data_IF_112443815443
#
_entry.id   IF_112443815443
#
_cell.length_a   1.000
_cell.length_b   1.000
_cell.length_c   1.000
_cell.angle_alpha   90.00
_cell.angle_beta   90.00
_cell.angle_gamma   90.00
#
_symmetry.space_group_name_H-M   'P 1'
#
loop_
_entity.id
_entity.type
_entity.pdbx_description
1 polymer ?
#
# COMPACT_ATOMS: atom_id res chain seq x y z
N UNK A 1 -23.49 31.27 24.98
CA UNK A 1 -21.84 31.68 25.76
C UNK A 1 -20.69 31.48 25.15
N UNK A 2 -20.11 32.70 24.67
CA UNK A 2 -19.24 32.59 23.64
C UNK A 2 -17.70 31.91 24.13
N UNK A 3 -17.61 30.83 23.79
CA UNK A 3 -16.24 30.42 23.94
C UNK A 3 -14.91 30.91 22.76
N UNK A 4 -14.47 32.01 22.94
CA UNK A 4 -13.18 32.64 21.96
C UNK A 4 -11.87 31.78 22.48
N UNK A 5 -11.81 30.75 21.54
CA UNK A 5 -10.60 30.05 21.31
C UNK A 5 -9.48 31.25 21.36
N UNK A 6 -8.66 31.54 22.57
CA UNK A 6 -7.28 32.54 22.03
C UNK A 6 -6.26 31.51 22.26
N UNK A 7 -5.83 31.64 20.97
CA UNK A 7 -4.55 31.15 20.86
C UNK A 7 -3.51 31.72 21.29
N UNK A 8 -2.71 31.53 22.24
CA UNK A 8 -1.68 32.03 22.84
C UNK A 8 -0.43 32.25 21.58
N UNK A 9 -0.26 33.60 21.76
CA UNK A 9 0.93 34.32 20.86
C UNK A 9 2.53 34.05 21.03
N UNK A 10 2.83 32.89 21.06
CA UNK A 10 4.42 32.61 21.15
C UNK A 10 5.07 33.57 20.99
N UNK A 11 5.16 34.52 20.18
CA UNK A 11 5.92 35.20 19.30
C UNK A 11 6.03 36.60 20.65
N UNK A 12 5.24 37.30 21.52
CA UNK A 12 5.49 38.52 22.57
C UNK A 12 4.93 37.94 23.68
N UNK A 13 4.37 36.96 24.23
CA UNK A 13 3.91 36.57 25.57
C UNK A 13 5.34 35.33 26.09
N UNK A 14 5.31 35.99 27.89
CA UNK A 14 6.76 34.93 27.95
C UNK A 14 5.97 33.81 28.61
N UNK A 15 7.02 33.04 28.01
CA UNK A 15 5.98 31.53 28.34
C UNK A 15 5.87 31.29 29.40
N UNK A 16 5.01 30.66 29.78
CA UNK A 16 4.81 29.94 31.33
C UNK A 16 5.61 29.55 32.27
N UNK A 17 5.70 29.60 33.36
CA UNK A 17 6.89 28.69 34.35
C UNK A 17 7.12 27.37 33.81
N UNK A 18 7.53 26.48 32.95
CA UNK A 18 7.85 25.16 33.05
C UNK A 18 8.60 24.58 33.66
N UNK A 19 7.73 24.02 34.80
CA UNK A 19 8.18 23.26 35.83
C UNK A 19 8.90 21.75 35.29
N UNK A 20 10.25 21.79 36.11
CA UNK A 20 10.92 20.16 35.63
C UNK A 20 10.38 19.51 36.38
N UNK A 21 10.52 18.47 35.14
CA UNK A 21 9.82 16.85 35.67
C UNK A 21 9.91 16.55 37.08
N UNK A 22 10.84 16.72 38.12
CA UNK A 22 11.70 17.07 39.09
C UNK A 22 10.41 17.60 39.91
N UNK A 23 9.37 18.31 39.57
CA UNK A 23 8.33 19.57 40.36
C UNK A 23 7.13 18.88 39.89
N UNK A 24 7.13 17.89 39.57
CA UNK A 24 5.76 17.06 38.83
C UNK A 24 5.15 16.72 39.91
N UNK A 25 3.59 16.89 40.13
CA UNK A 25 3.22 15.86 41.34
C UNK A 25 3.09 14.72 40.66
N UNK A 26 4.26 13.63 41.71
CA UNK A 26 4.23 12.17 41.18
C UNK A 26 3.18 11.23 42.04
N UNK A 27 2.03 12.16 42.97
CA UNK A 27 0.67 11.89 43.63
C UNK A 27 -0.28 12.06 42.70
N UNK A 28 -0.16 12.46 41.35
CA UNK A 28 -1.48 13.16 40.64
C UNK A 28 -2.01 11.81 39.63
N UNK A 29 -3.34 11.25 40.76
CA UNK A 29 -4.00 10.23 40.43
C UNK A 29 -4.63 10.34 38.78
N UNK A 30 -4.53 9.02 37.54
CA UNK A 30 -5.17 9.15 36.30
C UNK A 30 -6.37 9.60 36.74
N UNK A 31 -7.66 10.64 35.58
CA UNK A 31 -8.91 10.97 36.08
C UNK A 31 -9.36 9.90 34.81
N UNK A 32 -10.01 9.13 34.61
CA UNK A 32 -10.96 8.60 33.96
C UNK A 32 -12.06 9.19 32.78
N UNK A 33 -12.59 10.17 33.92
CA UNK A 33 -13.58 10.83 33.18
C UNK A 33 -13.04 11.55 31.84
N UNK A 34 -13.99 10.81 30.52
CA UNK A 34 -13.81 11.66 29.00
C UNK A 34 -12.53 10.76 28.32
N UNK A 35 -12.48 9.78 29.15
CA UNK A 35 -11.79 8.64 28.02
C UNK A 35 -12.60 7.80 26.97
N UNK A 36 -12.12 8.19 26.16
CA UNK A 36 -12.87 7.39 25.06
C UNK A 36 -12.53 6.07 24.70
N UNK A 37 -13.59 5.02 24.60
CA UNK A 37 -13.33 3.26 24.30
C UNK A 37 -12.21 3.59 23.27
N UNK A 38 -11.44 2.24 23.66
CA UNK A 38 -10.84 1.44 22.92
C UNK A 38 -11.15 1.69 21.36
N UNK A 39 -10.88 1.92 20.61
CA UNK A 39 -10.80 2.02 19.09
C UNK A 39 -9.89 1.61 18.50
N UNK A 40 -10.24 0.73 17.56
CA UNK A 40 -9.36 0.18 15.82
C UNK A 40 -9.01 1.32 14.86
N UNK A 41 -8.49 2.00 14.50
CA UNK A 41 -8.83 2.62 13.19
C UNK A 41 -8.98 1.84 11.84
N UNK A 42 -8.12 0.98 11.18
CA UNK A 42 -9.08 -0.40 10.87
C UNK A 42 -8.67 -1.40 10.86
N UNK A 43 -8.94 -2.42 10.54
CA UNK A 43 -8.92 -3.90 10.62
C UNK A 43 -8.04 -4.17 8.61
N UNK A 44 -6.84 -5.36 9.26
CA UNK A 44 -6.35 -5.24 7.96
C UNK A 44 -7.63 -6.47 6.88
N UNK A 45 -8.10 -6.81 5.99
CA UNK A 45 -8.49 -7.74 5.97
C UNK A 45 -7.74 -9.75 5.29
N UNK A 46 -8.29 -10.19 5.21
CA UNK A 46 -7.90 -11.65 4.65
C UNK A 46 -7.04 -11.52 3.59
N UNK A 47 -5.75 -11.88 3.87
CA UNK A 47 -5.36 -12.07 2.36
C UNK A 47 -5.24 -13.63 1.84
N UNK A 48 -5.96 -13.94 0.65
CA UNK A 48 -5.36 -15.57 0.29
C UNK A 48 -4.96 -15.01 -1.24
N UNK A 49 -3.50 -15.85 -0.79
CA UNK A 49 -2.64 -15.73 -1.83
C UNK A 49 -3.27 -16.39 -2.87
N UNK A 50 -2.76 -16.20 -4.12
CA UNK A 50 -3.32 -16.72 -5.81
C UNK A 50 -3.14 -18.16 -5.98
N UNK A 51 -3.42 -18.69 -6.71
CA UNK A 51 -3.03 -20.01 -7.39
C UNK A 51 -1.44 -20.34 -7.49
N UNK A 52 -0.57 -21.34 -7.27
CA UNK A 52 0.69 -21.30 -7.70
C UNK A 52 0.82 -21.67 -9.57
N UNK A 53 -0.36 -22.14 -9.52
CA UNK A 53 -0.68 -22.48 -11.15
C UNK A 53 -0.25 -21.58 -12.43
N UNK A 54 -0.53 -20.19 -11.40
CA UNK A 54 0.13 -19.04 -12.66
C UNK A 54 1.05 -18.98 -12.75
N UNK A 55 2.20 -19.60 -12.41
CA UNK A 55 3.74 -19.19 -12.81
C UNK A 55 3.93 -20.23 -14.31
N UNK A 56 3.29 -21.46 -14.11
CA UNK A 56 3.37 -22.14 -14.97
C UNK A 56 2.38 -21.97 -16.30
N UNK A 57 1.39 -20.76 -15.69
CA UNK A 57 0.80 -20.69 -17.25
C UNK A 57 0.94 -19.15 -18.08
N UNK A 58 1.53 -18.59 -16.78
CA UNK A 58 2.09 -17.06 -17.20
C UNK A 58 3.49 -17.10 -17.99
N UNK A 59 4.39 -18.22 -16.63
CA UNK A 59 5.45 -17.65 -17.07
C UNK A 59 6.68 -16.62 -16.65
N UNK A 60 7.80 -16.79 -16.24
CA UNK A 60 8.48 -15.87 -15.78
C UNK A 60 8.68 -14.82 -16.15
N UNK A 61 9.32 -14.94 -17.68
CA UNK A 61 9.48 -13.21 -18.34
C UNK A 61 8.31 -12.65 -18.45
N UNK A 62 6.59 -13.34 -18.01
CA UNK A 62 6.20 -12.34 -18.63
C UNK A 62 5.55 -11.92 -16.65
N UNK A 63 5.66 -12.26 -15.73
CA UNK A 63 5.96 -11.55 -14.27
C UNK A 63 6.47 -10.66 -14.65
N UNK A 64 7.87 -10.95 -15.00
CA UNK A 64 9.20 -9.49 -15.26
C UNK A 64 8.55 -8.31 -15.78
N UNK A 65 7.83 -8.95 -17.12
CA UNK A 65 7.59 -7.73 -18.08
C UNK A 65 6.47 -6.93 -17.01
N UNK A 66 4.98 -7.98 -16.50
CA UNK A 66 4.35 -7.36 -16.01
C UNK A 66 4.74 -6.20 -14.99
N UNK A 67 5.61 -6.50 -13.79
CA UNK A 67 6.43 -5.73 -13.00
C UNK A 67 6.90 -4.40 -13.28
N UNK A 68 7.83 -4.62 -14.57
CA UNK A 68 8.58 -3.93 -14.90
C UNK A 68 7.02 -2.54 -15.61
N UNK A 69 6.79 -2.89 -16.39
CA UNK A 69 5.41 -2.24 -17.15
C UNK A 69 4.71 -1.31 -15.95
N UNK A 70 4.10 -1.97 -14.83
CA UNK A 70 3.94 -1.29 -13.89
C UNK A 70 4.62 -0.42 -13.28
N UNK A 71 5.61 -0.59 -12.51
CA UNK A 71 6.29 0.11 -12.25
C UNK A 71 6.56 1.76 -13.09
N UNK A 72 7.38 1.13 -14.46
CA UNK A 72 7.69 2.01 -15.70
C UNK A 72 6.30 3.23 -15.30
N UNK A 73 5.24 2.78 -15.52
CA UNK A 73 3.78 3.99 -15.21
C UNK A 73 3.74 4.56 -14.10
N UNK A 74 4.35 3.58 -13.09
CA UNK A 74 4.47 4.61 -11.51
C UNK A 74 5.38 5.70 -11.53
N UNK A 75 6.82 5.13 -12.20
CA UNK A 75 7.43 6.14 -12.07
C UNK A 75 7.07 7.59 -13.19
N UNK A 76 6.16 7.63 -13.47
CA UNK A 76 5.28 8.84 -14.50
C UNK A 76 3.95 9.39 -13.85
N UNK A 77 3.63 8.46 -12.61
CA UNK A 77 2.14 9.30 -11.74
C UNK A 77 2.63 10.06 -10.89
N UNK A 78 1.40 10.62 -10.11
CA UNK A 78 1.40 11.24 -9.15
C UNK A 78 2.40 10.72 -7.82
N UNK A 79 2.57 9.71 -7.75
CA UNK A 79 3.53 8.63 -6.59
C UNK A 79 4.94 8.50 -6.72
N UNK A 80 5.02 9.53 -8.27
CA UNK A 80 6.66 9.23 -8.47
C UNK A 80 8.11 9.46 -7.94
N UNK A 81 7.78 10.09 -6.67
CA UNK A 81 8.45 10.44 -5.47
C UNK A 81 9.25 9.27 -4.44
N UNK A 82 7.84 8.64 -4.65
CA UNK A 82 8.19 6.35 -4.40
C UNK A 82 9.20 5.60 -4.62
N UNK A 83 9.64 6.10 -5.89
CA UNK A 83 10.25 5.80 -7.26
C UNK A 83 11.87 6.39 -6.83
N UNK A 84 13.01 5.96 -6.89
CA UNK A 84 14.68 6.24 -7.87
C UNK A 84 14.22 6.65 -9.17
N UNK A 85 14.70 7.68 -9.74
CA UNK A 85 14.68 8.29 -10.47
C UNK A 85 15.86 7.90 -10.97
N UNK A 86 17.43 7.32 -10.45
CA UNK A 86 18.54 6.37 -11.17
C UNK A 86 18.06 5.08 -11.50
N UNK A 87 18.17 4.78 -13.13
CA UNK A 87 18.00 4.26 -13.69
C UNK A 87 18.38 2.65 -13.29
N UNK A 88 19.17 2.40 -12.88
CA UNK A 88 20.01 0.77 -12.48
C UNK A 88 19.50 0.72 -11.12
N UNK A 89 19.19 1.81 -10.04
CA UNK A 89 18.46 0.97 -8.88
C UNK A 89 17.24 0.85 -9.13
N UNK A 90 16.45 1.99 -10.37
CA UNK A 90 15.23 1.31 -10.60
C UNK A 90 15.19 0.51 -10.81
N UNK A 91 15.95 -0.48 -11.93
CA UNK A 91 15.54 -1.58 -12.78
C UNK A 91 15.75 -2.79 -11.19
N UNK A 92 16.80 -2.77 -10.59
CA UNK A 92 17.15 -3.56 -9.57
C UNK A 92 16.58 -4.26 -7.88
N UNK A 93 15.67 -2.41 -7.85
CA UNK A 93 14.18 -2.34 -7.05
C UNK A 93 13.20 -3.32 -7.62
N UNK A 94 12.77 -2.79 -9.25
CA UNK A 94 11.75 -3.36 -10.04
C UNK A 94 12.19 -4.73 -9.79
N UNK A 95 13.26 -5.35 -10.14
CA UNK A 95 13.43 -7.11 -10.06
C UNK A 95 13.24 -7.64 -9.17
N UNK A 96 13.69 -6.90 -8.10
CA UNK A 96 13.21 -7.55 -6.62
C UNK A 96 12.13 -7.89 -6.27
N UNK A 97 11.01 -6.84 -6.68
CA UNK A 97 9.74 -7.25 -6.48
C UNK A 97 9.28 -7.83 -7.58
N UNK A 98 9.59 -8.04 -9.13
CA UNK A 98 9.52 -9.46 -9.72
C UNK A 98 9.91 -10.60 -9.15
N UNK A 99 10.96 -10.80 -8.56
CA UNK A 99 11.58 -12.13 -7.77
C UNK A 99 10.37 -12.47 -6.78
N UNK A 100 9.31 -11.44 -6.16
CA UNK A 100 8.57 -11.51 -4.59
C UNK A 100 7.56 -11.90 -5.81
N UNK A 101 7.45 -11.51 -7.02
CA UNK A 101 5.77 -11.83 -7.55
C UNK A 101 5.97 -13.25 -8.28
N UNK A 102 7.59 -13.41 -8.70
CA UNK A 102 7.49 -15.03 -9.23
C UNK A 102 7.50 -16.04 -8.27
N UNK A 103 7.71 -15.83 -6.93
CA UNK A 103 8.02 -16.66 -5.55
C UNK A 103 6.57 -16.98 -5.60
N UNK A 104 5.56 -15.65 -5.14
CA UNK A 104 4.13 -15.65 -4.39
C UNK A 104 3.29 -15.99 -5.66
N UNK A 105 3.50 -16.31 -6.65
CA UNK A 105 2.60 -17.05 -7.93
C UNK A 105 3.55 -18.59 -8.14
N UNK A 106 3.64 -19.40 -7.69
CA UNK A 106 4.39 -20.67 -7.64
C UNK A 106 5.66 -20.84 -7.97
N UNK A 107 6.65 -19.98 -8.73
CA UNK A 107 7.76 -20.04 -9.07
C UNK A 107 9.26 -20.45 -8.41
N UNK A 108 8.53 -21.27 -7.33
CA UNK A 108 9.62 -21.31 -6.16
C UNK A 108 10.57 -20.14 -5.26
N UNK A 109 11.16 -20.36 -4.56
CA UNK A 109 12.27 -19.77 -3.69
C UNK A 109 13.05 -18.62 -4.66
N UNK A 110 12.28 -17.48 -5.28
CA UNK A 110 12.91 -16.65 -6.19
C UNK A 110 13.38 -15.54 -5.27
N UNK A 111 12.56 -14.65 -4.29
CA UNK A 111 13.03 -13.82 -3.33
C UNK A 111 13.72 -14.37 -2.05
N UNK A 112 13.20 -15.32 -1.22
CA UNK A 112 13.11 -15.67 -0.46
C UNK A 112 14.59 -15.65 0.05
N UNK A 113 15.16 -16.66 -1.03
CA UNK A 113 16.39 -17.41 -1.20
C UNK A 113 17.67 -16.19 -1.00
N UNK A 114 17.25 -15.12 -1.52
CA UNK A 114 18.02 -14.15 -1.86
C UNK A 114 18.05 -12.85 -0.88
N UNK A 115 16.64 -12.57 -0.42
CA UNK A 115 16.19 -11.58 0.53
C UNK A 115 16.01 -12.06 2.09
N UNK A 116 15.97 -12.99 2.00
CA UNK A 116 14.76 -13.76 3.38
C UNK A 116 13.41 -13.53 3.19
N UNK A 117 12.78 -13.55 4.82
CA UNK A 117 11.22 -13.69 4.58
C UNK A 117 10.99 -12.33 3.97
N UNK A 118 9.61 -12.13 3.43
CA UNK A 118 8.80 -11.18 3.02
C UNK A 118 8.61 -9.99 3.41
N UNK A 119 8.51 -9.67 5.10
CA UNK A 119 7.66 -8.89 6.06
C UNK A 119 7.59 -7.51 4.98
N UNK A 120 6.71 -7.67 4.14
CA UNK A 120 6.36 -6.48 3.23
C UNK A 120 6.07 -5.11 4.22
N UNK A 121 4.86 -5.11 4.80
CA UNK A 121 4.47 -3.82 5.86
C UNK A 121 6.14 -3.13 6.01
N UNK A 122 6.95 -3.83 6.58
CA UNK A 122 8.44 -3.64 7.48
C UNK A 122 8.88 -3.03 6.50
N UNK A 123 9.30 -3.58 5.52
CA UNK A 123 10.08 -2.77 4.40
C UNK A 123 9.67 -1.70 3.35
N UNK A 124 8.52 -1.27 3.64
CA UNK A 124 7.53 -0.71 3.36
C UNK A 124 7.34 1.09 4.14
N UNK A 125 7.95 0.53 5.50
CA UNK A 125 7.73 1.40 6.43
C UNK A 125 8.98 2.55 5.94
N UNK A 126 9.89 2.55 5.04
CA UNK A 126 11.14 3.88 4.65
C UNK A 126 10.23 4.87 3.96
N UNK A 127 8.64 4.22 3.21
CA UNK A 127 8.28 5.10 2.38
C UNK A 127 6.65 5.83 2.74
N UNK A 128 6.32 7.23 3.11
CA UNK A 128 5.29 7.41 3.46
C UNK A 128 3.90 6.73 2.06
N UNK A 129 3.32 6.21 2.65
CA UNK A 129 2.11 5.23 2.24
C UNK A 129 1.25 5.93 2.91
N UNK A 130 0.37 6.83 2.04
CA UNK A 130 -1.28 6.91 2.24
C UNK A 130 -2.41 5.84 1.44
N UNK A 131 -3.80 6.73 1.56
CA UNK A 131 -4.39 5.79 0.89
C UNK A 131 -4.56 6.37 -0.35
N UNK A 132 -4.38 7.54 -0.60
CA UNK A 132 -4.24 7.99 -2.36
C UNK A 132 -2.96 7.00 -2.89
N UNK A 133 -2.01 6.75 -2.26
CA UNK A 133 -0.79 5.89 -2.80
C UNK A 133 -1.24 4.65 -3.33
N UNK A 134 -1.75 3.81 -1.88
CA UNK A 134 -2.32 2.64 -2.67
C UNK A 134 -3.57 2.81 -3.72
N UNK A 135 -3.88 3.85 -3.95
CA UNK A 135 -4.96 3.85 -4.75
C UNK A 135 -4.32 4.18 -6.56
N UNK A 136 -3.63 4.70 -6.33
CA UNK A 136 -2.65 4.98 -7.42
C UNK A 136 -2.27 3.60 -8.17
N UNK A 137 -1.38 2.95 -7.10
CA UNK A 137 -0.72 1.67 -7.31
C UNK A 137 -1.27 0.77 -8.35
N UNK A 138 -3.01 0.43 -7.22
CA UNK A 138 -3.71 -0.57 -7.78
C UNK A 138 -4.59 0.14 -9.02
N UNK A 139 -4.62 1.43 -9.72
CA UNK A 139 -5.28 1.64 -10.69
C UNK A 139 -4.03 1.44 -11.84
N UNK A 140 -3.39 1.32 -11.50
CA UNK A 140 -1.50 0.94 -12.58
C UNK A 140 -1.64 0.02 -12.39
N UNK A 141 -1.64 -1.39 -11.78
CA UNK A 141 -2.07 -2.31 -11.53
C UNK A 141 -3.21 -2.85 -12.75
N UNK A 142 -4.60 -2.37 -12.59
CA UNK A 142 -5.42 -2.72 -13.14
C UNK A 142 -5.37 -2.11 -14.71
N UNK A 143 -4.53 -1.17 -14.75
CA UNK A 143 -3.85 -0.98 -16.68
C UNK A 143 -3.08 -1.81 -17.03
N UNK A 144 -1.97 -2.51 -16.24
CA UNK A 144 -0.96 -2.86 -16.74
C UNK A 144 -1.59 -4.38 -16.71
N UNK A 145 -2.92 -5.18 -15.92
CA UNK A 145 -3.14 -6.31 -16.00
C UNK A 145 -4.49 -6.30 -17.40
N UNK A 146 -4.58 -4.82 -17.87
CA UNK A 146 -5.48 -4.87 -19.12
C UNK A 146 -4.34 -4.94 -20.48
N UNK A 147 -3.13 -4.72 -20.35
CA UNK A 147 -2.76 -4.14 -21.63
C UNK A 147 -1.41 -5.33 -21.69
N UNK A 148 -1.25 -6.35 -20.30
CA UNK A 148 -0.10 -7.61 -20.23
C UNK A 148 -1.25 -8.78 -20.70
N UNK A 149 -1.09 -9.93 -21.50
CA UNK A 149 -1.68 -10.93 -21.97
C UNK A 149 -1.47 -11.80 -20.20
N UNK A 150 -2.44 -11.49 -19.41
CA UNK A 150 -2.36 -11.92 -18.26
C UNK A 150 -3.82 -13.03 -18.56
N UNK A 151 -3.19 -14.49 -17.75
CA UNK A 151 -4.34 -15.41 -18.00
C UNK A 151 -5.67 -14.64 -17.31
N UNK A 152 -6.91 -15.19 -18.10
CA UNK A 152 -8.21 -14.49 -17.13
C UNK A 152 -8.64 -14.86 -16.23
N UNK A 153 -8.67 -16.07 -16.25
CA UNK A 153 -8.75 -17.33 -15.68
C UNK A 153 -8.22 -17.07 -13.77
N UNK A 154 -7.21 -15.99 -13.84
CA UNK A 154 -6.69 -16.08 -12.63
C UNK A 154 -6.87 -14.75 -12.77
N UNK A 155 -6.95 -13.43 -13.17
CA UNK A 155 -7.37 -12.39 -13.05
C UNK A 155 -7.79 -11.96 -11.61
N UNK A 156 -9.12 -12.59 -11.30
CA UNK A 156 -9.95 -12.41 -9.69
C UNK A 156 -8.95 -13.16 -9.02
N UNK A 157 -8.52 -13.85 -8.69
CA UNK A 157 -7.53 -14.22 -7.66
C UNK A 157 -6.30 -13.26 -6.99
N UNK A 158 -5.31 -13.13 -8.48
CA UNK A 158 -4.42 -12.07 -8.76
C UNK A 158 -4.89 -10.62 -8.29
N UNK A 159 -5.97 -9.97 -8.90
CA UNK A 159 -6.33 -8.93 -8.03
C UNK A 159 -6.79 -9.29 -6.59
N UNK A 160 -8.14 -9.40 -5.95
CA UNK A 160 -8.48 -10.08 -4.77
C UNK A 160 -6.97 -10.10 -3.85
N UNK A 161 -6.07 -10.68 -4.27
CA UNK A 161 -4.87 -11.33 -3.52
C UNK A 161 -3.87 -9.63 -2.97
N UNK A 162 -3.60 -8.92 -4.67
CA UNK A 162 -3.03 -7.51 -4.30
C UNK A 162 -3.98 -6.28 -3.54
N UNK A 163 -5.18 -6.44 -4.07
CA UNK A 163 -5.97 -5.50 -2.99
C UNK A 163 -6.15 -5.32 -1.79
N UNK A 164 -6.10 -6.88 -1.15
CA UNK A 164 -6.13 -6.66 0.03
C UNK A 164 -5.02 -6.98 0.77
N UNK A 165 -3.78 -7.34 0.08
CA UNK A 165 -2.54 -6.76 0.97
C UNK A 165 -2.08 -5.55 0.48
N UNK A 166 -2.22 -4.91 -0.18
CA UNK A 166 -1.87 -3.31 -0.25
C UNK A 166 -2.40 -2.38 0.68
N UNK A 167 -3.17 -3.06 1.19
CA UNK A 167 -4.02 -2.20 2.40
C UNK A 167 -3.05 -2.35 4.35
N UNK A 168 -2.47 -3.28 4.10
CA UNK A 168 -1.14 -3.46 4.49
C UNK A 168 0.07 -2.51 4.44
N UNK A 169 0.43 -2.18 3.26
CA UNK A 169 1.48 -1.13 3.26
C UNK A 169 1.01 0.14 3.58
N UNK A 170 -0.69 0.92 3.95
CA UNK A 170 -0.24 2.42 4.14
C UNK A 170 -0.31 2.18 5.70
N UNK A 171 1.40 3.36 5.77
CA UNK A 171 1.65 3.59 7.13
C UNK A 171 1.56 5.32 7.11
N UNK A 172 0.68 5.77 6.29
CA UNK A 172 0.21 7.32 6.80
C UNK A 172 -1.33 7.35 6.54
N UNK A 173 -2.22 7.65 7.94
CA UNK A 173 -3.56 7.86 7.77
C UNK A 173 -3.76 9.41 7.12
N UNK A 174 -4.71 9.99 6.40
CA UNK A 174 -4.76 10.71 5.95
C UNK A 174 -6.57 11.31 6.09
N UNK A 175 -7.55 10.06 6.66
CA UNK A 175 -8.72 9.99 6.96
C UNK A 175 -9.16 9.33 8.17
N UNK A 176 -9.78 9.06 8.86
CA UNK A 176 -10.55 8.56 9.59
C UNK A 176 -11.50 7.07 8.75
N UNK A 177 -11.71 7.59 7.79
CA UNK A 177 -12.36 6.26 7.09
C UNK A 177 -11.66 4.95 6.95
N UNK A 178 -11.63 4.06 6.09
CA UNK A 178 -11.41 3.14 6.41
C UNK A 178 -10.69 3.12 4.98
N UNK A 179 -9.66 2.04 4.50
CA UNK A 179 -9.02 2.32 3.17
C UNK A 179 -10.36 1.53 2.17
N UNK A 180 -10.49 2.41 0.68
CA UNK A 180 -11.39 1.87 0.13
C UNK A 180 -11.16 0.41 -0.41
N UNK A 181 -12.56 -0.55 -0.83
CA UNK A 181 -11.84 -1.76 -1.40
C UNK A 181 -11.83 -1.66 -2.73
N UNK A 182 -11.55 -2.50 -3.21
CA UNK A 182 -12.24 -2.37 -5.01
C UNK A 182 -12.27 -4.03 -5.32
N UNK A 183 -13.15 -4.64 -4.78
CA UNK A 183 -13.64 -6.13 -5.78
C UNK A 183 -13.37 -6.40 -6.49
N UNK A 184 -12.89 -7.57 -6.97
CA UNK A 184 -13.08 -8.01 -8.29
C UNK A 184 -14.23 -7.58 -9.32
N UNK A 185 -15.27 -8.10 -8.51
CA UNK A 185 -16.82 -7.86 -9.53
C UNK A 185 -17.22 -6.15 -9.59
N UNK A 186 -16.29 -5.40 -9.18
CA UNK A 186 -16.88 -3.62 -9.41
C UNK A 186 -15.95 -3.36 -10.86
N UNK A 187 -14.81 -3.98 -10.61
CA UNK A 187 -13.57 -3.89 -11.59
C UNK A 187 -14.23 -4.90 -13.34
N UNK A 188 -14.32 -5.91 -13.42
CA UNK A 188 -14.37 -7.00 -14.20
C UNK A 188 -14.66 -6.44 -15.61
N UNK A 189 -15.73 -5.43 -15.55
CA UNK A 189 -16.04 -5.06 -16.70
C UNK A 189 -14.72 -4.36 -17.83
N UNK A 190 -13.69 -4.13 -16.62
CA UNK A 190 -12.58 -3.09 -17.73
C UNK A 190 -11.73 -4.23 -18.15
N UNK A 191 -11.77 -5.55 -17.95
CA UNK A 191 -10.78 -6.76 -18.35
C UNK A 191 -11.59 -7.42 -19.55
N UNK A 192 -13.09 -7.02 -19.85
CA UNK A 192 -13.90 -8.08 -20.71
C UNK A 192 -14.24 -6.82 -21.88
N UNK A 193 -13.78 -5.71 -21.40
CA UNK A 193 -14.83 -4.83 -22.56
C UNK A 193 -13.74 -4.79 -23.69
N UNK A 194 -14.01 -5.54 -24.97
CA UNK A 194 -13.11 -5.40 -26.47
C UNK A 194 -13.10 -6.66 -26.65
N UNK A 195 -14.27 -7.49 -26.64
CA UNK A 195 -14.32 -9.20 -27.32
C UNK A 195 -15.41 -9.17 -28.40
N UNK A 196 -16.18 -7.79 -28.42
CA UNK A 196 -17.32 -8.35 -29.35
C UNK A 196 -17.45 -6.92 -30.26
N UNK A 197 -17.84 -6.72 -30.74
CA UNK A 197 -18.24 -5.25 -31.52
C UNK A 197 -17.05 -4.51 -32.46
N UNK A 198 -15.61 -5.07 -32.95
CA UNK A 198 -14.99 -4.69 -34.00
C UNK A 198 -14.58 -5.49 -35.24
N UNK A 199 -15.33 -5.96 -35.46
CA UNK A 199 -15.47 -6.44 -37.12
C UNK A 199 -16.44 -5.90 -38.20
#
# INVERSE_FOLDING_TARGET
MNTKNSYINLKNEPLPDIKQFSQCDISQKFNPNGIRELMVDFVFPPVAFPPDEIYEKFGEENIIKMVFHHHGLLKKSSIKNLFTQDEEEFKTMTYRTAEFFIEALGGGSRYSSKHGHPHLRSRHFPFTIDEHAREVWLMFYKKTLKEINFPKEYLKAFWEWIESLSIRMINRRSSMEPPKRFPFEEIKHEFFKGGENEK
#
